data_IF_904498270459
#
_entry.id   IF_904498270459
#
_cell.length_a   1.000
_cell.length_b   1.000
_cell.length_c   1.000
_cell.angle_alpha   90.00
_cell.angle_beta   90.00
_cell.angle_gamma   90.00
#
_symmetry.space_group_name_H-M   'P 1'
#
loop_
_entity.id
_entity.type
_entity.pdbx_description
1 polymer ?
#
# COMPACT_ATOMS: atom_id res chain seq x y z
N UNK A 1 14.26 -3.58 -9.03
CA UNK A 1 14.51 -3.87 -8.17
C UNK A 1 14.28 -2.30 -7.49
N UNK A 2 13.73 -2.78 -6.02
CA UNK A 2 13.32 -1.32 -4.94
C UNK A 2 14.69 -0.95 -4.42
N UNK A 3 14.76 0.51 -4.11
CA UNK A 3 16.17 0.76 -3.63
C UNK A 3 16.57 0.08 -2.35
N UNK A 4 17.36 0.04 -2.43
CA UNK A 4 18.49 -1.06 -1.38
C UNK A 4 18.06 -1.31 0.19
N UNK A 5 18.11 0.44 0.05
CA UNK A 5 17.76 0.70 2.02
C UNK A 5 16.03 0.65 2.24
N UNK A 6 15.66 0.32 1.42
CA UNK A 6 14.20 -0.57 1.80
C UNK A 6 14.37 -1.46 2.51
N UNK A 7 14.85 -2.70 1.38
CA UNK A 7 14.98 -3.75 2.68
C UNK A 7 15.88 -4.34 3.58
N UNK A 8 16.96 -2.61 3.65
CA UNK A 8 17.16 -2.60 5.25
C UNK A 8 16.68 -2.47 5.94
N UNK A 9 15.93 -1.39 5.69
CA UNK A 9 14.52 -0.73 6.90
C UNK A 9 13.75 -1.83 7.07
N UNK A 10 12.97 -2.76 6.36
CA UNK A 10 12.39 -3.94 6.36
C UNK A 10 13.03 -5.22 7.77
N UNK A 11 14.35 -5.41 7.22
CA UNK A 11 15.22 -5.85 8.38
C UNK A 11 15.37 -5.43 9.91
N UNK A 12 15.99 -4.15 9.89
CA UNK A 12 15.40 -3.45 10.88
C UNK A 12 13.99 -3.69 11.85
N UNK A 13 13.05 -3.34 10.98
CA UNK A 13 11.82 -3.27 11.58
C UNK A 13 11.24 -4.53 12.05
N UNK A 14 11.82 -5.64 11.06
CA UNK A 14 11.56 -7.00 11.70
C UNK A 14 12.43 -7.73 13.02
N UNK A 15 13.89 -7.06 12.64
CA UNK A 15 14.55 -7.19 14.37
C UNK A 15 14.25 -6.57 15.07
N UNK A 16 13.56 -5.12 14.79
CA UNK A 16 13.18 -4.45 16.23
C UNK A 16 12.57 -4.97 17.81
N UNK A 17 12.69 -4.57 18.90
CA UNK A 17 11.72 -5.24 19.86
C UNK A 17 10.42 -5.05 19.66
N UNK A 18 10.01 -4.03 18.88
CA UNK A 18 8.09 -3.70 18.63
C UNK A 18 7.93 -4.68 17.52
N UNK A 19 9.05 -4.93 16.42
CA UNK A 19 8.48 -5.89 14.87
C UNK A 19 8.19 -7.32 15.78
N UNK A 20 9.06 -7.76 16.94
CA UNK A 20 9.61 -9.23 17.02
C UNK A 20 7.82 -9.04 18.16
N UNK A 21 7.35 -8.37 19.25
CA UNK A 21 6.52 -8.37 19.60
C UNK A 21 5.19 -8.53 18.57
N UNK A 22 4.95 -7.67 17.59
CA UNK A 22 4.07 -7.69 16.54
C UNK A 22 4.27 -8.85 16.04
N UNK A 23 5.18 -9.67 15.34
CA UNK A 23 5.33 -11.45 14.79
C UNK A 23 4.58 -12.19 16.14
N UNK A 24 5.27 -11.69 17.48
CA UNK A 24 4.50 -13.16 18.23
C UNK A 24 2.87 -12.51 18.39
N UNK A 25 2.34 -11.18 18.63
CA UNK A 25 1.27 -11.43 18.62
C UNK A 25 0.57 -12.17 17.65
N UNK A 26 0.64 -11.76 16.22
CA UNK A 26 0.35 -12.24 15.19
C UNK A 26 0.60 -13.90 15.05
N UNK A 27 1.57 -14.34 14.97
CA UNK A 27 1.82 -15.75 14.57
C UNK A 27 2.51 -16.53 15.76
N UNK A 28 2.66 -16.04 17.10
CA UNK A 28 2.73 -16.88 17.77
C UNK A 28 4.62 -17.05 18.18
N UNK A 29 4.94 -16.74 17.26
CA UNK A 29 6.45 -16.78 17.07
C UNK A 29 7.31 -15.95 16.74
N UNK A 30 8.66 -15.67 16.67
CA UNK A 30 9.64 -14.60 15.61
C UNK A 30 9.88 -15.37 14.73
N UNK A 31 9.92 -14.35 13.03
CA UNK A 31 9.99 -15.05 12.12
C UNK A 31 11.44 -15.14 11.67
N UNK A 32 11.80 -15.64 10.82
CA UNK A 32 13.50 -15.50 10.14
C UNK A 32 13.35 -14.29 9.48
N UNK A 33 14.10 -13.18 9.67
CA UNK A 33 14.35 -11.75 9.12
C UNK A 33 15.59 -11.59 7.92
N UNK A 34 16.18 -13.40 8.17
CA UNK A 34 17.58 -12.95 7.41
C UNK A 34 17.26 -13.29 5.63
N UNK A 35 16.07 -13.20 5.44
CA UNK A 35 15.62 -12.86 3.69
C UNK A 35 16.08 -10.80 3.38
N UNK A 36 15.56 -10.39 4.47
CA UNK A 36 15.38 -9.47 4.20
C UNK A 36 16.81 -8.50 4.11
N UNK A 37 17.96 -9.43 5.19
CA UNK A 37 18.94 -8.60 4.82
C UNK A 37 19.96 -9.40 3.71
N UNK A 38 19.69 -10.91 3.36
CA UNK A 38 19.98 -11.47 2.08
C UNK A 38 19.46 -10.45 0.62
N UNK A 39 18.77 -10.00 0.89
CA UNK A 39 17.82 -9.61 -0.26
C UNK A 39 18.48 -7.92 -0.24
N UNK A 40 18.48 -7.21 1.00
CA UNK A 40 19.93 -6.14 1.06
C UNK A 40 21.14 -6.58 0.54
N UNK A 41 21.80 -7.15 0.86
CA UNK A 41 23.06 -7.62 0.20
C UNK A 41 23.33 -7.69 -0.84
N UNK A 42 21.86 -8.39 -1.63
CA UNK A 42 22.07 -8.69 -3.04
C UNK A 42 22.13 -7.36 -3.96
N UNK A 43 21.16 -6.64 -3.51
CA UNK A 43 20.64 -5.27 -4.07
C UNK A 43 21.95 -4.88 -3.93
N UNK A 44 22.85 -4.54 -3.01
CA UNK A 44 23.66 -3.34 -2.58
C UNK A 44 25.19 -4.30 -3.70
N UNK A 45 25.08 -5.60 -4.07
CA UNK A 45 26.17 -6.24 -5.27
C UNK A 45 25.41 -5.61 -6.13
N UNK A 46 24.38 -5.69 -6.80
CA UNK A 46 23.56 -5.74 -7.77
C UNK A 46 23.71 -3.98 -8.06
N UNK A 47 23.72 -3.03 -7.17
CA UNK A 47 23.88 -1.29 -7.38
C UNK A 47 25.29 -1.31 -7.64
N UNK A 48 26.16 -2.12 -6.54
CA UNK A 48 27.93 -1.74 -6.67
C UNK A 48 28.89 -2.07 -8.15
N UNK A 49 27.96 -3.46 -8.69
CA UNK A 49 29.15 -4.42 -8.96
C UNK A 49 28.49 -5.28 -10.10
N UNK A 50 27.06 -4.49 -10.49
CA UNK A 50 25.91 -4.98 -11.45
C UNK A 50 26.32 -6.40 -11.94
N UNK A 51 26.36 -7.12 -10.23
CA UNK A 51 25.74 -8.45 -10.58
C UNK A 51 24.53 -9.29 -10.90
N UNK A 52 24.94 -9.72 -11.77
CA UNK A 52 23.35 -10.15 -12.55
C UNK A 52 22.75 -11.27 -11.85
N UNK A 53 23.59 -12.16 -11.23
CA UNK A 53 23.23 -13.03 -9.75
C UNK A 53 22.69 -12.80 -9.08
N UNK A 54 23.15 -11.64 -8.57
CA UNK A 54 22.64 -11.31 -7.34
C UNK A 54 21.14 -10.51 -7.20
N UNK A 55 21.24 -9.62 -8.44
CA UNK A 55 19.96 -8.95 -9.19
C UNK A 55 19.04 -10.18 -9.07
N UNK A 56 19.02 -11.01 -10.22
CA UNK A 56 18.20 -12.15 -10.24
C UNK A 56 17.64 -13.09 -9.26
N UNK A 57 18.09 -12.81 -8.10
CA UNK A 57 18.08 -13.68 -6.29
C UNK A 57 17.05 -12.54 -5.69
N UNK A 58 17.44 -11.55 -5.69
CA UNK A 58 16.59 -10.38 -5.42
C UNK A 58 14.80 -10.53 -6.09
N UNK A 59 15.08 -10.24 -7.65
CA UNK A 59 13.62 -10.50 -8.59
C UNK A 59 13.13 -11.64 -7.87
N UNK A 60 13.63 -12.97 -7.69
CA UNK A 60 12.60 -13.98 -7.33
C UNK A 60 11.86 -14.15 -6.39
N UNK A 61 13.22 -13.29 -5.01
CA UNK A 61 12.12 -13.64 -3.67
C UNK A 61 11.24 -11.83 -3.75
N UNK A 62 11.44 -11.38 -4.60
CA UNK A 62 10.63 -10.31 -4.63
C UNK A 62 8.96 -10.74 -5.23
N UNK A 63 9.23 -11.29 -5.88
CA UNK A 63 7.99 -12.59 -6.69
C UNK A 63 7.65 -13.36 -5.74
N UNK A 64 8.03 -14.13 -5.00
CA UNK A 64 7.44 -14.87 -4.45
C UNK A 64 6.96 -14.61 -2.96
N UNK A 65 6.84 -13.43 -2.49
CA UNK A 65 6.48 -12.06 -1.71
C UNK A 65 5.12 -11.42 -2.33
N UNK A 66 5.66 -10.93 -3.25
CA UNK A 66 4.24 -10.60 -4.12
C UNK A 66 3.33 -11.91 -4.07
N UNK A 67 3.78 -13.04 -4.54
CA UNK A 67 2.53 -14.22 -4.77
C UNK A 67 1.95 -14.57 -3.36
N UNK A 68 3.08 -14.97 -2.59
CA UNK A 68 2.64 -15.01 -0.69
C UNK A 68 1.24 -14.13 -0.62
N UNK A 69 1.69 -12.90 -0.60
CA UNK A 69 0.55 -11.87 -0.33
C UNK A 69 -0.60 -11.50 -1.27
N UNK A 70 -0.91 -12.72 -2.34
CA UNK A 70 -1.73 -12.66 -3.25
C UNK A 70 -2.58 -13.55 -2.84
N UNK A 71 -1.59 -14.55 -2.42
CA UNK A 71 -2.38 -16.19 -2.44
C UNK A 71 -3.73 -15.98 -1.97
N UNK A 72 -4.03 -15.36 -0.80
CA UNK A 72 -5.16 -15.50 -0.36
C UNK A 72 -6.52 -14.87 -1.26
N UNK A 73 -6.03 -13.64 -2.21
CA UNK A 73 -6.89 -13.37 -3.39
C UNK A 73 -6.81 -14.20 -4.09
N UNK A 74 -5.93 -15.04 -4.70
CA UNK A 74 -6.27 -15.71 -5.79
C UNK A 74 -6.90 -17.33 -5.25
N UNK A 75 -6.97 -17.39 -3.96
CA UNK A 75 -7.35 -18.52 -3.43
C UNK A 75 -9.27 -18.34 -3.27
N UNK A 76 -9.41 -17.02 -2.81
CA UNK A 76 -11.08 -16.91 -2.93
C UNK A 76 -11.69 -17.04 -4.36
N UNK A 77 -13.06 -18.15 -3.55
CA UNK A 77 -13.50 -18.73 -4.85
C UNK A 77 -15.04 -18.69 -4.11
N UNK A 78 -15.19 -17.23 -3.27
CA UNK A 78 -16.24 -16.49 -2.92
C UNK A 78 -17.06 -15.22 -3.42
N UNK A 79 -15.81 -14.59 -4.02
CA UNK A 79 -15.91 -13.24 -4.64
C UNK A 79 -15.25 -13.44 -6.04
N UNK A 80 -16.37 -13.02 -7.42
CA UNK A 80 -15.83 -12.91 -8.60
C UNK A 80 -14.93 -11.30 -8.87
N UNK A 81 -13.96 -11.36 -9.48
CA UNK A 81 -13.63 -10.07 -9.78
C UNK A 81 -14.47 -9.36 -10.89
N UNK A 82 -14.78 -8.17 -10.81
CA UNK A 82 -15.07 -7.67 -11.51
C UNK A 82 -14.44 -7.00 -12.88
N UNK A 83 -15.17 -7.29 -13.94
CA UNK A 83 -14.45 -7.02 -15.45
C UNK A 83 -14.73 -5.09 -15.58
N UNK A 84 -15.65 -5.06 -15.19
CA UNK A 84 -15.97 -3.48 -15.66
C UNK A 84 -16.75 -2.92 -14.25
N UNK A 85 -17.09 -1.41 -13.98
CA UNK A 85 -17.89 -0.74 -13.44
C UNK A 85 -19.16 -1.28 -13.46
N UNK A 86 -20.28 -1.29 -12.26
CA UNK A 86 -21.99 -1.18 -12.81
C UNK A 86 -21.90 -0.32 -13.98
N UNK A 87 -22.96 -0.79 -15.14
CA UNK A 87 -23.67 0.39 -16.19
C UNK A 87 -24.26 1.47 -15.30
N UNK A 88 -24.59 1.86 -14.17
CA UNK A 88 -25.38 2.38 -13.55
C UNK A 88 -24.07 3.48 -12.59
N UNK A 89 -22.63 2.53 -12.40
CA UNK A 89 -21.84 3.19 -11.10
C UNK A 89 -22.36 4.92 -11.41
N UNK A 90 -22.36 5.62 -12.20
CA UNK A 90 -22.11 7.45 -12.25
C UNK A 90 -23.97 8.09 -12.01
N UNK A 91 -25.10 7.20 -11.14
CA UNK A 91 -26.08 7.35 -10.96
C UNK A 91 -26.47 8.37 -10.07
N UNK A 92 -27.34 9.31 -10.16
CA UNK A 92 -26.83 10.23 -8.87
C UNK A 92 -27.80 9.42 -7.85
N UNK A 93 -26.89 10.09 -6.65
CA UNK A 93 -27.36 9.70 -5.26
C UNK A 93 -29.06 9.37 -4.71
N UNK A 94 -29.28 8.31 -3.97
CA UNK A 94 -30.79 8.13 -3.58
C UNK A 94 -30.97 9.45 -3.25
N UNK A 95 -32.23 10.42 -3.12
CA UNK A 95 -32.83 10.93 -2.69
C UNK A 95 -32.56 11.21 -1.03
N UNK A 96 -32.93 10.16 -0.51
CA UNK A 96 -32.93 10.49 1.15
C UNK A 96 -31.27 10.70 1.65
N UNK A 97 -30.16 10.17 0.59
CA UNK A 97 -28.85 10.27 0.94
C UNK A 97 -28.86 11.64 0.50
N UNK A 98 -29.47 12.37 -0.79
CA UNK A 98 -28.63 13.52 -0.74
C UNK A 98 -29.39 14.40 0.35
N UNK A 99 -30.46 14.24 0.92
CA UNK A 99 -31.40 15.08 1.78
C UNK A 99 -30.77 14.74 3.31
N UNK A 100 -29.51 13.93 3.77
CA UNK A 100 -29.12 13.76 4.37
C UNK A 100 -27.64 14.49 4.51
N UNK A 101 -27.22 14.57 3.60
CA UNK A 101 -25.95 15.36 3.15
C UNK A 101 -25.91 16.59 2.88
N UNK A 102 -27.41 16.93 2.41
CA UNK A 102 -27.38 18.55 2.09
C UNK A 102 -26.86 19.50 3.54
N UNK A 103 -27.12 19.17 4.48
CA UNK A 103 -26.32 20.53 6.02
C UNK A 103 -24.86 19.34 6.27
N UNK A 104 -24.00 18.65 5.99
CA UNK A 104 -23.07 18.60 6.30
C UNK A 104 -22.29 18.99 5.33
N UNK A 105 -20.60 19.36 6.69
CA UNK A 105 -19.52 20.27 6.08
C UNK A 105 -18.86 19.49 4.98
N UNK A 106 -18.71 18.30 4.78
CA UNK A 106 -18.78 17.84 3.41
C UNK A 106 -19.25 18.42 2.53
N UNK A 107 -20.80 18.73 2.32
CA UNK A 107 -21.42 19.36 1.26
C UNK A 107 -21.48 20.58 1.05
N UNK A 108 -21.02 21.72 2.35
CA UNK A 108 -20.94 22.75 1.97
C UNK A 108 -19.45 22.80 1.67
N UNK A 109 -18.50 22.35 1.73
CA UNK A 109 -17.00 21.80 1.09
C UNK A 109 -16.89 22.19 -0.35
N UNK A 110 -18.07 20.91 -0.55
CA UNK A 110 -18.32 20.44 -2.31
C UNK A 110 -18.36 21.41 -3.12
N UNK A 111 -19.10 22.44 -2.38
CA UNK A 111 -19.99 23.61 -3.03
C UNK A 111 -18.86 24.73 -3.13
N UNK A 112 -18.08 25.09 -2.07
CA UNK A 112 -17.00 26.35 -1.98
C UNK A 112 -15.97 25.40 -3.11
N UNK A 113 -15.68 24.49 -3.34
CA UNK A 113 -14.79 23.65 -4.16
C UNK A 113 -15.37 23.80 -5.59
N UNK A 114 -16.75 23.61 -6.30
CA UNK A 114 -17.33 23.67 -6.82
C UNK A 114 -17.22 25.35 -7.64
N UNK A 115 -17.60 26.25 -6.72
CA UNK A 115 -17.57 27.20 -6.94
C UNK A 115 -16.10 28.01 -6.82
N UNK A 116 -15.28 27.59 -6.71
CA UNK A 116 -13.95 28.09 -6.46
C UNK A 116 -13.61 28.75 -5.54
N UNK A 117 -14.20 28.84 -4.90
CA UNK A 117 -14.07 29.72 -3.40
C UNK A 117 -12.81 29.18 -2.34
N UNK A 118 -12.17 27.80 -2.46
CA UNK A 118 -10.97 27.33 -1.79
C UNK A 118 -10.09 27.88 -2.20
N UNK A 119 -9.45 28.04 -3.22
CA UNK A 119 -8.37 28.78 -3.62
C UNK A 119 -8.12 30.38 -3.60
N UNK A 120 -9.33 30.83 -3.16
CA UNK A 120 -9.55 32.24 -3.06
C UNK A 120 -8.33 32.86 -1.03
N UNK A 121 -9.04 31.88 -0.78
CA UNK A 121 -8.61 31.91 1.18
C UNK A 121 -7.06 31.39 0.91
N UNK A 122 -6.36 30.81 0.50
CA UNK A 122 -4.83 30.54 0.92
C UNK A 122 -4.05 31.59 -0.11
N UNK A 123 -4.58 32.28 -1.10
CA UNK A 123 -3.59 33.62 -1.23
C UNK A 123 -3.73 34.43 -0.43
N UNK A 124 -4.58 34.75 0.55
CA UNK A 124 -4.16 36.19 1.40
C UNK A 124 -4.04 35.80 2.45
N UNK A 125 -2.71 34.84 2.59
CA UNK A 125 -2.07 34.49 3.97
C UNK A 125 -0.31 34.43 3.69
N UNK A 126 0.01 35.04 2.68
CA UNK A 126 1.72 35.44 2.34
C UNK A 126 1.65 37.19 2.49
#
# INVERSE_FOLDING_TARGET
IRDCDTYYEEYKECTSFRGRFHQYFIFGETLDCNQWKKDYNNCSKWESSQDCKAGLAVIKSEKARRMERLQAHYRNNVWKKRDAPPEDWNKPLPEWLVKRDENTYLAEKAREIREGKDVAEDKTTQ
#
